data_IF_115114272795
#
_entry.id   IF_115114272795
#
_cell.length_a   1.000
_cell.length_b   1.000
_cell.length_c   1.000
_cell.angle_alpha   90.00
_cell.angle_beta   90.00
_cell.angle_gamma   90.00
#
_symmetry.space_group_name_H-M   'P 1'
#
loop_
_entity.id
_entity.type
_entity.pdbx_description
1 polymer ?
#
# COMPACT_ATOMS: atom_id res chain seq x y z
N UNK A 1 1.79 -3.71 -17.51
CA UNK A 1 2.25 -3.05 -16.93
C UNK A 1 2.91 -2.67 -15.82
N UNK A 2 3.90 -3.41 -15.43
CA UNK A 2 4.79 -3.53 -14.29
C UNK A 2 5.44 -2.17 -13.94
N UNK A 3 4.73 -1.81 -12.67
CA UNK A 3 5.64 0.11 -12.31
C UNK A 3 6.56 -0.73 -11.25
N UNK A 4 7.88 -0.61 -11.60
CA UNK A 4 8.99 -0.45 -10.79
C UNK A 4 8.58 0.75 -9.75
N UNK A 5 9.39 0.52 -8.03
CA UNK A 5 9.70 1.65 -7.07
C UNK A 5 10.59 2.83 -7.70
N UNK A 6 11.41 2.42 -8.47
CA UNK A 6 12.50 2.44 -9.10
C UNK A 6 12.08 4.04 -9.76
N UNK A 7 10.89 3.73 -10.70
CA UNK A 7 9.90 4.27 -11.60
C UNK A 7 9.82 5.34 -11.02
N UNK A 8 9.13 5.34 -9.40
CA UNK A 8 8.40 6.19 -8.73
C UNK A 8 9.28 7.13 -8.54
N UNK A 9 10.99 7.59 -7.94
CA UNK A 9 11.94 8.50 -7.62
C UNK A 9 11.73 9.83 -8.22
N UNK A 10 11.36 9.19 -9.74
CA UNK A 10 11.60 11.03 -10.05
C UNK A 10 10.07 11.59 -9.92
N UNK A 11 9.22 11.02 -9.71
CA UNK A 11 7.57 11.64 -9.58
C UNK A 11 7.72 12.11 -8.01
N UNK A 12 8.16 11.54 -6.98
CA UNK A 12 8.72 11.83 -5.78
C UNK A 12 8.69 13.30 -5.76
N UNK A 13 10.36 13.27 -6.49
CA UNK A 13 10.61 14.80 -6.84
C UNK A 13 9.82 16.04 -6.91
N UNK A 14 8.70 15.58 -7.67
CA UNK A 14 7.87 17.12 -8.20
C UNK A 14 6.64 16.54 -7.06
N UNK A 15 6.35 15.65 -6.19
CA UNK A 15 5.04 16.01 -5.31
C UNK A 15 5.73 16.67 -3.75
N UNK A 16 4.85 17.62 -3.64
CA UNK A 16 4.69 18.54 -3.05
C UNK A 16 3.45 18.23 -1.90
N UNK A 17 3.54 17.99 -0.41
CA UNK A 17 2.67 18.66 0.04
C UNK A 17 2.57 19.65 1.48
N UNK A 18 1.72 20.00 1.92
CA UNK A 18 1.44 20.96 2.58
C UNK A 18 1.02 20.35 4.18
N UNK A 19 1.62 20.98 5.43
CA UNK A 19 0.61 20.43 6.20
C UNK A 19 0.00 21.34 6.78
N UNK A 20 -1.24 20.63 7.30
CA UNK A 20 -2.25 21.20 7.51
C UNK A 20 -2.09 22.23 8.79
N UNK A 21 -2.39 23.84 8.34
CA UNK A 21 -2.24 24.38 9.18
C UNK A 21 -0.85 25.07 9.56
N UNK A 22 0.05 24.48 8.52
CA UNK A 22 2.00 24.96 8.47
C UNK A 22 2.13 25.37 6.68
N UNK A 23 2.17 26.87 6.96
CA UNK A 23 2.84 26.84 5.63
C UNK A 23 4.07 27.03 5.09
N UNK A 24 4.51 25.87 5.49
CA UNK A 24 5.59 24.80 4.88
C UNK A 24 5.85 24.02 4.06
N UNK A 25 5.76 24.14 2.77
CA UNK A 25 5.99 23.17 1.89
C UNK A 25 6.95 21.86 2.12
N UNK A 26 6.30 20.90 2.13
CA UNK A 26 7.69 19.95 2.46
C UNK A 26 7.41 19.00 0.91
N UNK A 27 8.80 18.25 0.58
CA UNK A 27 8.72 17.26 -0.48
C UNK A 27 8.60 15.95 0.04
N UNK A 28 8.32 14.96 -0.61
CA UNK A 28 8.23 13.54 -0.29
C UNK A 28 9.13 13.21 0.25
N UNK A 29 10.61 13.46 -0.38
CA UNK A 29 11.61 12.65 -0.04
C UNK A 29 11.88 13.37 1.68
N UNK A 30 11.23 14.54 1.95
CA UNK A 30 11.32 14.11 3.79
C UNK A 30 10.78 13.59 4.58
N UNK A 31 9.39 12.50 4.21
CA UNK A 31 8.78 11.71 4.60
C UNK A 31 9.91 10.41 5.07
N UNK A 32 9.78 10.11 6.21
CA UNK A 32 9.99 8.76 6.97
C UNK A 32 9.78 7.55 6.37
N UNK A 33 10.23 6.59 6.05
CA UNK A 33 10.60 5.62 5.29
C UNK A 33 8.97 4.88 5.60
N UNK A 34 8.37 4.68 6.56
CA UNK A 34 7.15 4.33 7.28
C UNK A 34 6.15 5.14 6.39
N UNK A 35 6.29 6.51 6.18
CA UNK A 35 5.20 7.66 5.57
C UNK A 35 5.35 7.77 4.26
N UNK A 36 6.55 7.18 3.88
CA UNK A 36 7.03 6.91 1.90
C UNK A 36 5.62 5.66 1.56
N UNK A 37 6.02 4.72 2.43
CA UNK A 37 5.25 3.11 2.00
C UNK A 37 4.25 3.38 2.25
N UNK A 38 3.50 4.30 3.28
CA UNK A 38 2.23 4.30 3.68
C UNK A 38 1.69 5.41 2.09
N UNK A 39 2.29 6.63 1.73
CA UNK A 39 1.83 7.38 0.45
C UNK A 39 1.43 6.38 -0.20
N UNK A 40 2.90 5.89 -0.48
CA UNK A 40 2.95 4.77 -2.01
C UNK A 40 1.63 3.45 -1.95
N UNK A 41 1.73 3.32 -1.15
CA UNK A 41 0.33 1.73 -0.91
C UNK A 41 -1.17 2.51 -1.41
N UNK A 42 -1.32 4.09 -0.52
CA UNK A 42 -2.15 4.56 -0.63
C UNK A 42 -2.43 4.98 -2.40
N UNK A 43 -1.51 5.62 -2.70
CA UNK A 43 -1.43 6.18 -4.32
C UNK A 43 -1.40 4.91 -5.28
N UNK A 44 -1.14 3.47 -4.99
CA UNK A 44 -1.01 3.02 -6.48
C UNK A 44 -2.46 2.31 -5.81
N UNK A 45 -3.16 1.94 -4.54
CA UNK A 45 -4.63 1.97 -4.32
C UNK A 45 -5.79 2.34 -5.37
N UNK A 46 -5.75 3.88 -5.26
CA UNK A 46 -6.80 5.02 -5.57
C UNK A 46 -6.49 4.92 -6.97
N UNK A 47 -5.30 4.89 -7.69
CA UNK A 47 -4.76 4.54 -9.17
C UNK A 47 -5.40 3.17 -9.57
N UNK A 48 -5.40 2.19 -9.32
CA UNK A 48 -6.09 1.03 -9.22
C UNK A 48 -7.80 1.29 -9.79
N UNK A 49 -8.29 1.71 -8.85
CA UNK A 49 -9.67 1.42 -8.48
C UNK A 49 -9.91 3.03 -9.61
N UNK A 50 -9.08 4.59 -9.74
CA UNK A 50 -9.88 5.11 -10.89
C UNK A 50 -9.57 4.87 -12.17
N UNK A 51 -8.48 3.70 -12.31
CA UNK A 51 -8.27 3.80 -13.79
C UNK A 51 -9.28 1.85 -14.05
N UNK A 52 -9.59 1.77 -13.11
CA UNK A 52 -11.32 0.63 -13.37
C UNK A 52 -12.32 1.49 -13.77
N UNK A 53 -12.41 2.61 -12.80
CA UNK A 53 -14.01 3.60 -13.34
C UNK A 53 -13.54 4.34 -14.87
N UNK A 54 -12.46 4.38 -15.30
CA UNK A 54 -12.24 4.49 -16.79
C UNK A 54 -12.56 3.96 -17.71
N UNK A 55 -11.53 2.21 -17.34
CA UNK A 55 -11.98 1.50 -18.18
C UNK A 55 -12.59 0.06 -18.24
N UNK A 56 -12.99 0.31 -16.96
CA UNK A 56 -14.25 -1.42 -16.89
C UNK A 56 -13.77 -2.50 -16.59
N UNK A 57 -11.90 -2.68 -16.78
CA UNK A 57 -11.10 -3.47 -16.69
C UNK A 57 -10.64 -3.89 -15.00
N UNK A 58 -11.02 -4.83 -14.75
CA UNK A 58 -10.62 -5.56 -13.30
C UNK A 58 -9.07 -5.53 -13.20
N UNK A 59 -8.21 -5.67 -12.05
CA UNK A 59 -7.11 -5.52 -11.57
C UNK A 59 -6.97 -5.81 -10.32
N UNK A 60 -5.94 -6.14 -10.27
CA UNK A 60 -4.87 -6.66 -9.15
C UNK A 60 -4.07 -6.17 -8.61
N UNK A 61 -3.75 -5.55 -6.94
CA UNK A 61 -2.70 -5.16 -6.55
C UNK A 61 -2.08 -6.28 -6.06
N UNK A 62 -0.98 -6.52 -6.04
CA UNK A 62 -0.32 -7.52 -5.49
C UNK A 62 1.02 -6.87 -4.43
N UNK A 63 1.17 -6.94 -3.14
CA UNK A 63 2.05 -6.23 -1.97
C UNK A 63 3.02 -7.65 -1.50
N UNK A 64 4.15 -6.94 -1.36
CA UNK A 64 4.45 -7.84 -0.28
C UNK A 64 5.47 -6.51 0.57
N UNK A 65 5.35 -7.37 1.53
CA UNK A 65 5.87 -6.91 3.25
C UNK A 65 5.02 -5.02 3.28
N UNK A 66 3.71 -5.65 3.39
CA UNK A 66 3.30 -3.74 3.20
C UNK A 66 3.56 -3.22 4.43
N UNK A 67 3.59 -3.96 5.81
CA UNK A 67 4.71 -3.34 7.21
C UNK A 67 5.63 -3.20 7.15
N UNK A 68 6.63 -3.33 6.35
CA UNK A 68 7.71 -2.98 6.08
C UNK A 68 7.67 -1.04 6.66
N UNK A 69 8.66 -0.83 7.84
CA UNK A 69 9.27 0.26 8.36
C UNK A 69 7.76 1.13 9.06
N UNK A 70 6.41 0.12 9.35
CA UNK A 70 5.05 1.18 9.58
C UNK A 70 5.35 0.26 11.14
N UNK A 71 4.62 1.34 11.95
CA UNK A 71 4.51 1.37 13.56
C UNK A 71 2.94 0.27 13.53
N UNK A 72 2.99 0.04 14.48
CA UNK A 72 1.72 -1.57 15.09
C UNK A 72 0.83 -1.17 14.87
N UNK A 73 0.11 0.13 15.14
CA UNK A 73 -1.21 0.48 15.34
C UNK A 73 -1.74 1.11 13.12
N UNK A 74 -0.60 1.21 12.47
CA UNK A 74 -0.89 2.10 10.95
C UNK A 74 -1.21 0.58 10.59
N UNK A 75 -0.16 -0.97 10.87
CA UNK A 75 -0.46 -1.92 10.29
C UNK A 75 -1.95 -2.21 10.41
N UNK A 76 -2.09 -2.54 11.57
CA UNK A 76 -3.46 -2.83 12.01
C UNK A 76 -5.03 -2.21 11.12
N UNK A 77 -4.52 -0.97 10.85
CA UNK A 77 -5.71 0.01 10.10
C UNK A 77 -5.19 -0.11 8.49
N UNK A 78 -4.12 -0.77 8.09
CA UNK A 78 -4.20 -0.71 7.06
C UNK A 78 -4.82 -1.56 5.41
N UNK A 79 -4.88 -3.12 5.80
CA UNK A 79 -6.14 -3.53 4.99
C UNK A 79 -6.94 -2.86 5.14
N UNK A 80 -7.93 -2.39 6.46
CA UNK A 80 -9.18 -1.60 6.11
C UNK A 80 -9.01 -0.31 4.86
N UNK A 81 -8.44 0.39 5.24
CA UNK A 81 -7.85 1.52 4.22
C UNK A 81 -8.12 1.01 2.74
N UNK A 82 -6.83 0.36 2.73
CA UNK A 82 -6.61 -0.40 1.33
C UNK A 82 -8.21 -0.93 0.47
N UNK A 83 -8.60 -1.68 1.32
CA UNK A 83 -9.70 -2.08 1.01
C UNK A 83 -10.74 -1.48 0.70
N UNK A 84 -10.92 -0.26 1.74
CA UNK A 84 -11.80 0.81 1.30
C UNK A 84 -11.68 1.52 -0.04
N UNK A 85 -10.35 1.83 -0.52
CA UNK A 85 -10.09 2.78 -1.20
C UNK A 85 -10.28 1.90 -2.22
N UNK A 86 -9.75 1.01 -2.34
CA UNK A 86 -9.85 -0.17 -3.87
C UNK A 86 -10.89 -0.48 -4.81
N UNK A 87 -12.47 0.12 -4.06
CA UNK A 87 -13.30 -0.11 -4.62
C UNK A 87 -14.10 -1.64 -5.37
N UNK A 88 -13.32 -2.58 -4.56
CA UNK A 88 -13.64 -3.79 -4.42
C UNK A 88 -12.87 -5.03 -5.86
N UNK A 89 -11.81 -4.06 -6.43
CA UNK A 89 -10.79 -4.75 -6.62
C UNK A 89 -10.05 -6.04 -5.81
N UNK A 90 -9.09 -7.17 -6.49
CA UNK A 90 -8.58 -7.59 -5.80
C UNK A 90 -7.37 -7.26 -5.19
N UNK A 91 -7.17 -7.33 -4.22
CA UNK A 91 -5.55 -7.40 -3.43
C UNK A 91 -4.91 -8.64 -3.11
N UNK A 92 -4.06 -8.74 -3.15
CA UNK A 92 -3.21 -10.05 -2.74
C UNK A 92 -1.85 -9.50 -2.07
N UNK A 93 -1.49 -10.06 -1.25
CA UNK A 93 -0.36 -9.65 0.33
C UNK A 93 0.22 -10.84 0.66
N UNK A 94 1.16 -10.70 0.93
CA UNK A 94 2.02 -11.55 1.41
C UNK A 94 2.69 -10.98 2.41
N UNK A 95 2.36 -11.24 3.86
CA UNK A 95 2.76 -10.34 5.02
C UNK A 95 3.40 -11.71 6.00
N UNK A 96 3.82 -10.77 6.99
CA UNK A 96 4.83 -11.65 8.19
C UNK A 96 3.71 -11.14 9.56
N UNK A 97 3.32 -9.98 9.34
CA UNK A 97 2.48 -9.03 10.14
C UNK A 97 1.49 -9.84 10.82
N UNK A 98 0.89 -10.71 12.09
CA UNK A 98 -0.32 -11.16 11.98
C UNK A 98 -1.36 -9.68 12.61
N UNK A 99 -0.68 -8.83 12.95
CA UNK A 99 -1.73 -6.91 12.81
C UNK A 99 -2.60 -6.97 11.70
N UNK A 100 -1.43 -7.09 10.62
CA UNK A 100 -2.10 -6.90 9.23
C UNK A 100 -3.28 -8.04 8.39
N UNK A 101 -3.05 -9.08 9.60
CA UNK A 101 -4.12 -10.21 8.76
C UNK A 101 -5.07 -9.66 10.16
N UNK A 102 -5.07 -8.97 10.84
CA UNK A 102 -6.65 -8.90 12.19
C UNK A 102 -7.81 -9.51 12.09
N UNK A 103 -8.90 -9.40 11.41
CA UNK A 103 -9.86 -9.96 11.20
C UNK A 103 -10.48 -10.89 9.51
N UNK A 104 -8.83 -10.38 9.07
CA UNK A 104 -9.26 -11.39 7.68
C UNK A 104 -9.06 -12.74 7.67
N UNK A 105 -8.60 -13.13 8.72
CA UNK A 105 -7.71 -14.85 8.73
C UNK A 105 -8.66 -15.78 7.63
N UNK A 106 -10.03 -15.47 7.36
CA UNK A 106 -10.22 -16.42 6.57
C UNK A 106 -10.29 -16.42 5.08
N UNK A 107 -10.08 -15.31 4.96
CA UNK A 107 -9.24 -14.87 3.61
C UNK A 107 -7.50 -14.98 3.65
N UNK A 108 -6.85 -16.24 4.48
CA UNK A 108 -5.55 -16.23 4.75
C UNK A 108 -5.17 -17.29 4.11
N UNK A 109 -4.25 -17.68 3.01
CA UNK A 109 -3.62 -18.83 3.44
C UNK A 109 -2.10 -18.82 3.44
N UNK A 110 -2.38 -19.61 4.54
CA UNK A 110 -0.49 -20.00 5.40
C UNK A 110 0.31 -20.58 4.37
N UNK A 111 1.48 -19.96 4.12
CA UNK A 111 2.03 -20.33 3.39
C UNK A 111 3.66 -21.16 4.26
N UNK A 112 3.36 -22.19 4.61
CA UNK A 112 4.42 -22.70 5.20
C UNK A 112 5.66 -23.41 4.29
N UNK A 113 6.63 -22.96 4.58
CA UNK A 113 7.79 -23.93 3.66
C UNK A 113 7.86 -25.32 3.67
N UNK A 114 7.81 -25.93 2.78
CA UNK A 114 7.56 -27.14 1.91
C UNK A 114 8.78 -27.41 2.71
N UNK A 115 8.87 -27.90 3.97
CA UNK A 115 9.80 -28.62 4.97
C UNK A 115 9.93 -29.99 4.15
N UNK A 116 10.77 -30.18 3.41
CA UNK A 116 10.90 -31.67 2.78
C UNK A 116 11.19 -32.72 3.88
N UNK A 117 9.37 -33.39 3.27
CA UNK A 117 9.34 -34.75 3.90
C UNK A 117 10.62 -35.64 3.68
#
# INVERSE_FOLDING_TARGET
KKILLTDLSSYFEEIEFESLGKNNKNNVLKLSSGEKQLFIMLVATLNINKSFSQSGKSRILIIDEPELSLHIEWQSQLLDIMLKNLGGQQLILATHSPEIVGDYANHCIDVRGVSSL
#
